data_IF_059818716156
#
_entry.id   IF_059818716156
#
_cell.length_a   1.000
_cell.length_b   1.000
_cell.length_c   1.000
_cell.angle_alpha   90.00
_cell.angle_beta   90.00
_cell.angle_gamma   90.00
#
_symmetry.space_group_name_H-M   'P 1'
#
loop_
_entity.id
_entity.type
_entity.pdbx_description
1 polymer ?
#
# COMPACT_ATOMS: atom_id res chain seq x y z
N UNK A 1 -21.48 2.43 18.61
CA UNK A 1 -22.61 3.16 17.29
C UNK A 1 -21.20 2.58 16.53
N UNK A 2 -21.66 2.08 14.95
CA UNK A 2 -20.41 1.68 14.20
C UNK A 2 -20.09 2.89 13.81
N UNK A 3 -18.52 3.29 14.06
CA UNK A 3 -17.94 4.46 13.55
C UNK A 3 -17.92 4.23 11.90
N UNK A 4 -18.87 4.97 11.00
CA UNK A 4 -18.65 5.71 9.49
C UNK A 4 -16.96 5.66 9.15
N UNK A 5 -16.21 4.31 9.00
CA UNK A 5 -15.21 4.13 8.26
C UNK A 5 -15.43 4.55 6.57
N UNK A 6 -16.53 5.44 5.84
CA UNK A 6 -16.91 5.60 4.63
C UNK A 6 -15.92 6.92 4.01
N UNK A 7 -15.35 7.03 3.64
CA UNK A 7 -14.43 8.25 2.99
C UNK A 7 -15.30 9.13 1.98
N UNK A 8 -15.64 8.20 0.83
CA UNK A 8 -16.69 8.28 -0.25
C UNK A 8 -16.99 7.42 -1.06
N UNK A 9 -18.06 7.64 -1.65
CA UNK A 9 -18.68 6.84 -2.33
C UNK A 9 -19.57 7.62 -3.40
N UNK A 10 -18.70 7.89 -4.77
CA UNK A 10 -18.97 9.22 -5.95
C UNK A 10 -18.52 9.13 -7.04
N UNK A 11 -18.79 9.39 -8.01
CA UNK A 11 -18.02 9.48 -9.44
C UNK A 11 -16.85 10.79 -9.43
N UNK A 12 -15.84 10.58 -10.00
CA UNK A 12 -14.57 10.94 -9.87
C UNK A 12 -14.31 11.03 -11.17
N UNK A 13 -13.45 12.22 -11.69
CA UNK A 13 -12.63 12.83 -12.77
C UNK A 13 -11.23 12.36 -12.60
N UNK A 14 -10.31 11.55 -13.41
CA UNK A 14 -9.57 10.96 -13.76
C UNK A 14 -8.64 12.21 -13.91
N UNK A 15 -7.94 12.63 -13.19
CA UNK A 15 -6.63 13.63 -13.24
C UNK A 15 -5.35 13.74 -13.62
N UNK A 16 -4.52 14.46 -14.31
CA UNK A 16 -2.95 13.87 -14.29
C UNK A 16 -2.21 15.07 -14.09
N UNK A 17 -1.22 15.31 -13.77
CA UNK A 17 -0.37 16.08 -13.64
C UNK A 17 0.58 15.90 -14.84
N UNK A 18 0.77 17.92 -15.51
CA UNK A 18 1.69 17.83 -16.77
C UNK A 18 3.23 17.33 -16.62
N UNK A 19 3.68 17.04 -17.75
CA UNK A 19 4.76 16.46 -18.00
C UNK A 19 5.38 15.30 -17.47
N UNK A 20 6.12 14.68 -18.24
CA UNK A 20 6.80 13.29 -18.06
C UNK A 20 6.85 12.36 -16.98
N UNK A 21 6.47 11.52 -16.32
CA UNK A 21 6.06 10.97 -15.18
C UNK A 21 4.99 11.89 -14.31
N UNK A 22 4.27 12.51 -14.65
CA UNK A 22 3.09 13.01 -13.76
C UNK A 22 2.28 12.00 -13.02
N UNK A 23 2.14 12.09 -12.21
CA UNK A 23 1.11 11.16 -11.53
C UNK A 23 -0.42 11.09 -12.04
N UNK A 24 -0.95 9.87 -12.10
CA UNK A 24 -2.75 10.07 -12.57
C UNK A 24 -3.44 9.82 -11.45
N UNK A 25 -4.28 10.45 -10.93
CA UNK A 25 -4.77 10.50 -9.63
C UNK A 25 -6.79 10.84 -10.04
N UNK A 26 -7.16 10.41 -8.83
CA UNK A 26 -8.51 11.14 -8.79
C UNK A 26 -8.45 12.40 -7.36
N UNK A 27 -8.84 13.59 -7.68
CA UNK A 27 -9.18 14.04 -6.12
C UNK A 27 -10.12 14.26 -5.26
N UNK A 28 -9.60 14.06 -4.30
CA UNK A 28 -10.69 13.70 -3.08
C UNK A 28 -10.96 15.21 -2.29
N UNK A 29 -12.27 15.84 -2.36
CA UNK A 29 -12.36 16.67 -1.74
C UNK A 29 -13.19 16.55 -0.72
N UNK A 30 -12.65 15.63 0.28
CA UNK A 30 -13.27 15.34 1.46
C UNK A 30 -12.61 15.62 3.06
N UNK A 31 -12.83 15.80 3.91
CA UNK A 31 -12.32 16.15 5.31
C UNK A 31 -11.70 14.66 5.81
N UNK A 32 -10.67 14.04 5.84
CA UNK A 32 -10.40 13.07 6.41
C UNK A 32 -9.96 12.90 8.14
N UNK A 33 -10.57 11.85 9.00
CA UNK A 33 -10.31 12.17 10.25
C UNK A 33 -8.64 11.59 10.43
N UNK A 34 -8.56 12.47 11.58
CA UNK A 34 -7.16 13.07 11.35
C UNK A 34 -6.57 11.35 12.52
N UNK A 35 -7.26 10.84 13.01
CA UNK A 35 -7.60 9.78 13.77
C UNK A 35 -6.29 8.27 13.09
N UNK A 36 -6.79 8.40 11.87
CA UNK A 36 -7.10 7.77 11.21
C UNK A 36 -5.74 7.91 9.90
N UNK A 37 -5.49 8.70 10.45
CA UNK A 37 -4.24 9.31 8.91
C UNK A 37 -2.86 9.63 10.15
N UNK A 38 -1.28 8.98 9.76
CA UNK A 38 -0.57 8.94 10.21
C UNK A 38 0.60 9.92 9.33
N UNK A 39 1.06 10.90 9.68
CA UNK A 39 2.43 11.64 8.96
C UNK A 39 1.43 12.43 7.44
N UNK A 40 0.64 12.76 7.26
CA UNK A 40 -0.39 13.38 6.69
C UNK A 40 -0.66 12.05 5.63
N UNK A 41 -0.41 10.81 6.12
CA UNK A 41 -1.41 9.73 5.06
C UNK A 41 -2.16 9.26 5.50
N UNK A 42 -3.19 8.34 4.88
CA UNK A 42 -4.59 7.48 5.32
C UNK A 42 -4.29 6.30 4.67
N UNK A 43 -4.40 5.33 5.49
CA UNK A 43 -4.57 4.08 4.95
C UNK A 43 -6.11 3.85 4.21
N UNK A 44 -6.10 3.57 3.16
CA UNK A 44 -7.68 3.41 2.54
C UNK A 44 -7.78 1.76 1.92
N UNK A 45 -8.56 1.01 1.39
CA UNK A 45 -9.31 0.37 1.22
C UNK A 45 -10.90 0.44 0.40
N UNK A 46 -11.33 -0.20 -0.99
CA UNK A 46 -12.54 -0.08 -1.25
C UNK A 46 -12.61 -1.01 -2.65
N UNK A 47 -13.22 -0.07 -3.51
CA UNK A 47 -13.56 -0.39 -5.04
C UNK A 47 -13.85 1.43 -5.54
N UNK A 48 -12.53 0.82 -7.06
CA UNK A 48 -13.22 1.50 -7.96
C UNK A 48 -13.39 1.14 -9.37
N UNK A 49 -14.47 1.52 -9.80
CA UNK A 49 -15.84 0.86 -10.52
C UNK A 49 -15.80 -0.79 -10.10
N UNK A 50 -14.76 -1.56 -10.80
CA UNK A 50 -14.70 -2.93 -10.69
C UNK A 50 -13.83 -3.64 -9.71
N UNK A 51 -12.64 -2.68 -9.56
CA UNK A 51 -11.27 -3.23 -9.46
C UNK A 51 -11.57 -2.99 -7.88
N UNK A 52 -11.07 -3.81 -7.10
CA UNK A 52 -10.50 -3.94 -5.57
C UNK A 52 -9.94 -3.20 -5.20
N UNK A 53 -9.15 -2.27 -4.53
CA UNK A 53 -7.55 -1.84 -3.85
C UNK A 53 -7.79 -1.88 -2.34
N UNK A 54 -6.68 -2.16 -2.09
CA UNK A 54 -6.64 -2.47 -0.91
C UNK A 54 -4.92 -2.13 -0.18
N UNK A 55 -4.99 -1.51 0.97
CA UNK A 55 -3.57 -0.95 1.77
C UNK A 55 -3.34 0.38 0.69
N UNK A 56 -4.49 1.05 -0.59
CA UNK A 56 -3.78 2.10 -0.60
C UNK A 56 -3.39 3.26 -0.07
N UNK A 57 -3.08 4.24 -0.32
CA UNK A 57 -2.24 5.31 0.33
C UNK A 57 -2.97 7.03 0.07
N UNK A 58 -3.86 7.68 0.46
CA UNK A 58 -3.73 9.33 0.04
C UNK A 58 -3.19 9.89 0.64
N UNK A 59 -2.51 10.97 -0.39
CA UNK A 59 -1.71 11.79 0.01
C UNK A 59 -2.66 13.44 0.30
N UNK A 60 -2.00 14.14 0.99
CA UNK A 60 -2.52 15.28 1.08
C UNK A 60 -1.72 16.66 0.47
N UNK A 61 -2.87 16.88 -0.48
CA UNK A 61 -2.82 18.04 -1.39
C UNK A 61 -2.93 19.73 -0.66
N UNK A 62 -3.02 19.54 0.24
CA UNK A 62 -3.52 20.66 1.50
C UNK A 62 -4.62 21.33 1.11
N UNK A 63 -5.30 22.23 1.86
CA UNK A 63 -6.73 23.07 1.74
C UNK A 63 -7.72 21.97 1.77
N UNK A 64 -7.74 20.91 2.61
CA UNK A 64 -8.75 19.71 2.75
C UNK A 64 -8.94 18.78 1.33
N UNK A 65 -7.82 19.34 0.55
CA UNK A 65 -7.90 18.13 -0.88
C UNK A 65 -7.03 17.15 -0.54
N UNK A 66 -7.37 15.97 -0.60
CA UNK A 66 -6.39 14.46 -1.04
C UNK A 66 -6.47 14.13 -2.44
N UNK A 67 -5.28 13.52 -2.62
CA UNK A 67 -4.80 13.05 -4.05
C UNK A 67 -5.04 11.45 -3.62
N UNK A 68 -5.82 10.37 -4.52
CA UNK A 68 -5.49 8.99 -4.56
C UNK A 68 -4.74 8.52 -5.93
N UNK A 69 -3.45 8.09 -6.12
CA UNK A 69 -2.71 7.89 -6.96
C UNK A 69 -3.34 6.49 -7.77
N UNK A 70 -2.97 6.48 -9.29
CA UNK A 70 -4.04 5.82 -9.57
C UNK A 70 -2.52 4.86 -10.02
N UNK A 71 -2.37 3.72 -9.84
CA UNK A 71 -1.04 2.81 -10.09
C UNK A 71 -1.26 3.01 -11.73
N UNK A 72 0.07 2.07 -12.04
CA UNK A 72 0.06 2.21 -13.63
C UNK A 72 -1.05 0.59 -13.78
N UNK A 73 -0.73 0.06 -12.83
CA UNK A 73 -1.57 -1.90 -13.01
C UNK A 73 -3.40 -0.90 -12.81
N UNK A 74 -3.42 -0.31 -12.24
CA UNK A 74 -5.06 -0.01 -11.50
C UNK A 74 -5.53 0.24 -12.71
N UNK A 75 -4.72 1.49 -13.54
CA UNK A 75 -5.38 2.18 -14.59
C UNK A 75 -5.51 0.88 -15.61
N UNK A 76 -4.44 0.20 -16.08
CA UNK A 76 -4.61 -1.17 -17.08
C UNK A 76 -5.74 -1.60 -16.93
N UNK A 77 -5.93 -2.53 -15.39
CA UNK A 77 -7.52 -3.27 -15.54
C UNK A 77 -8.52 -2.48 -15.36
N UNK A 78 -8.81 -1.24 -15.09
CA UNK A 78 -9.60 0.08 -15.62
C UNK A 78 -9.58 -0.33 -16.48
N UNK A 79 -8.62 0.16 -17.75
CA UNK A 79 -8.98 0.22 -18.84
C UNK A 79 -9.60 2.28 -18.71
N UNK A 80 -8.43 2.72 -18.13
CA UNK A 80 -9.40 3.92 -17.83
C UNK A 80 -7.72 4.95 -17.65
N UNK A 81 -8.15 6.30 -18.29
CA UNK A 81 -6.74 7.64 -18.21
C UNK A 81 -7.66 8.63 -18.01
N UNK A 82 -6.87 9.79 -18.05
CA UNK A 82 -6.96 10.97 -18.21
C UNK A 82 -7.92 11.49 -18.74
N UNK A 83 -9.39 12.12 -17.86
CA UNK A 83 -10.43 12.65 -18.28
C UNK A 83 -11.81 11.35 -18.10
N UNK A 84 -11.34 10.34 -18.41
CA UNK A 84 -12.12 9.00 -17.86
C UNK A 84 -12.69 9.43 -16.53
N UNK A 85 -14.26 8.67 -16.30
CA UNK A 85 -14.95 8.79 -15.38
C UNK A 85 -14.69 7.35 -14.29
N UNK A 86 -14.55 7.35 -13.00
CA UNK A 86 -14.75 6.15 -12.25
C UNK A 86 -15.51 6.83 -10.50
N UNK A 87 -16.35 5.48 -10.56
CA UNK A 87 -17.07 5.66 -9.24
C UNK A 87 -16.31 5.04 -8.25
N UNK A 88 -15.79 5.35 -7.33
CA UNK A 88 -15.03 5.43 -6.12
C UNK A 88 -16.05 4.67 -5.05
N UNK A 89 -15.75 4.03 -4.15
CA UNK A 89 -16.35 3.39 -2.75
C UNK A 89 -15.21 2.98 -1.81
N UNK A 90 -14.80 4.49 -0.85
CA UNK A 90 -13.29 4.16 -0.43
C UNK A 90 -13.81 4.38 1.37
N UNK A 91 -13.01 3.34 1.98
CA UNK A 91 -13.29 3.54 3.24
C UNK A 91 -11.68 3.69 3.95
N UNK A 92 -11.53 3.94 5.21
CA UNK A 92 -10.63 3.52 6.24
C UNK A 92 -9.88 2.09 6.27
N UNK A 93 -8.73 1.88 6.03
CA UNK A 93 -8.09 0.39 6.07
C UNK A 93 -7.66 0.91 7.51
N UNK A 94 -8.47 0.42 8.54
CA UNK A 94 -7.64 -0.11 9.69
C UNK A 94 -7.05 -1.20 10.28
N UNK A 95 -6.70 -2.14 8.61
CA UNK A 95 -6.33 -3.02 8.95
C UNK A 95 -4.69 -2.75 9.85
N UNK A 96 -4.37 -3.90 10.60
CA UNK A 96 -3.08 -3.93 11.22
C UNK A 96 -2.51 -5.21 10.61
N UNK A 97 -1.34 -4.52 9.89
CA UNK A 97 -0.51 -5.59 9.39
C UNK A 97 0.42 -6.26 10.14
N UNK A 98 -0.06 -8.10 10.14
CA UNK A 98 0.98 -8.74 10.81
C UNK A 98 1.77 -9.24 9.63
N UNK A 99 2.90 -9.97 10.50
CA UNK A 99 3.87 -10.13 9.89
C UNK A 99 3.55 -11.93 9.64
N UNK A 100 3.63 -12.76 9.02
CA UNK A 100 3.41 -14.09 9.16
C UNK A 100 4.04 -14.83 10.16
N UNK A 101 3.74 -15.73 11.18
CA UNK A 101 4.58 -16.07 11.99
C UNK A 101 5.73 -17.19 11.50
N UNK A 102 5.90 -18.01 10.59
CA UNK A 102 7.05 -18.26 10.00
C UNK A 102 7.77 -17.89 9.79
N UNK A 103 7.78 -16.53 9.08
CA UNK A 103 8.77 -15.49 8.63
C UNK A 103 9.27 -14.83 10.17
N UNK A 104 8.23 -14.76 10.99
CA UNK A 104 8.97 -14.06 12.46
C UNK A 104 9.86 -14.73 13.12
N UNK A 105 9.50 -16.39 13.42
CA UNK A 105 10.21 -17.59 13.82
C UNK A 105 11.51 -17.78 13.18
N UNK A 106 11.42 -17.62 12.10
CA UNK A 106 13.03 -17.63 11.31
C UNK A 106 13.67 -16.67 11.74
N UNK A 107 13.23 -14.76 11.56
CA UNK A 107 13.71 -13.71 12.44
C UNK A 107 14.39 -14.33 13.33
N UNK A 108 13.68 -14.94 14.73
CA UNK A 108 14.09 -15.22 16.04
C UNK A 108 15.73 -15.82 16.12
N UNK A 109 15.81 -16.19 15.03
CA UNK A 109 17.44 -16.94 14.93
C UNK A 109 18.84 -15.91 14.30
N UNK A 110 18.06 -14.68 14.73
CA UNK A 110 18.94 -14.12 13.02
C UNK A 110 18.40 -12.67 14.08
N UNK A 111 18.88 -12.38 15.31
CA UNK A 111 18.78 -10.57 15.72
C UNK A 111 18.75 -9.28 15.39
N UNK A 112 20.11 -9.30 14.84
CA UNK A 112 20.71 -8.20 13.71
C UNK A 112 19.11 -8.10 12.76
N UNK A 113 19.06 -9.37 12.00
CA UNK A 113 17.79 -9.16 10.76
C UNK A 113 16.68 -8.83 11.31
N UNK A 114 16.18 -9.54 12.52
CA UNK A 114 14.71 -9.08 12.91
C UNK A 114 14.56 -7.63 13.50
N UNK A 115 16.05 -6.95 14.22
CA UNK A 115 16.14 -5.78 14.33
C UNK A 115 16.23 -4.74 13.50
N UNK A 116 16.52 -4.91 11.98
CA UNK A 116 16.54 -4.37 11.07
C UNK A 116 14.84 -4.44 10.56
N UNK A 117 14.71 -5.44 10.58
CA UNK A 117 13.33 -5.60 9.96
C UNK A 117 12.11 -5.15 10.42
N UNK A 118 12.09 -4.81 11.82
CA UNK A 118 11.21 -4.43 12.93
C UNK A 118 11.69 -2.82 12.79
N UNK A 119 12.98 -2.29 12.40
CA UNK A 119 13.27 -0.73 12.53
C UNK A 119 12.29 -0.14 11.10
N UNK A 120 11.90 -1.02 10.32
CA UNK A 120 11.10 -0.47 8.95
C UNK A 120 10.36 -0.08 8.76
N UNK A 121 9.32 0.88 7.95
CA UNK A 121 8.57 1.22 7.58
C UNK A 121 7.39 -0.60 7.10
N UNK A 122 6.08 -0.23 7.76
CA UNK A 122 4.72 -1.54 7.55
C UNK A 122 4.85 -2.03 5.79
N UNK A 123 5.36 -0.83 5.22
CA UNK A 123 5.30 -1.06 3.52
C UNK A 123 6.72 -1.67 3.23
N UNK A 124 7.78 -1.48 3.74
CA UNK A 124 8.95 -2.17 3.42
C UNK A 124 9.13 -3.71 4.11
N UNK A 125 8.36 -3.40 5.46
CA UNK A 125 8.35 -5.39 5.66
C UNK A 125 7.32 -6.06 4.65
N UNK A 126 6.17 -5.26 4.09
CA UNK A 126 5.18 -5.70 3.39
C UNK A 126 5.96 -6.39 2.42
N UNK A 127 6.56 -5.75 1.30
CA UNK A 127 7.50 -5.91 0.17
C UNK A 127 8.34 -7.19 0.22
N UNK A 128 8.38 -7.60 1.60
CA UNK A 128 9.09 -8.91 1.48
C UNK A 128 8.38 -10.39 1.77
N UNK A 129 7.61 -10.09 2.31
CA UNK A 129 6.66 -11.00 2.77
C UNK A 129 5.42 -11.43 1.83
N UNK A 130 5.31 -10.62 1.38
CA UNK A 130 4.02 -10.68 -0.03
C UNK A 130 5.02 -11.07 -1.25
N UNK A 131 6.73 -11.12 -1.65
CA UNK A 131 7.20 -11.56 -2.01
C UNK A 131 7.50 -13.34 -1.55
N UNK A 132 7.77 -13.34 -0.46
CA UNK A 132 7.87 -14.52 0.07
C UNK A 132 6.41 -15.47 -0.29
N UNK A 133 5.13 -14.84 0.33
CA UNK A 133 3.66 -15.49 -0.32
C UNK A 133 3.24 -15.52 -1.13
N UNK A 134 3.92 -15.15 -2.50
CA UNK A 134 3.68 -15.42 -3.86
C UNK A 134 4.49 -16.52 -4.70
N UNK A 135 5.58 -17.48 -3.43
CA UNK A 135 6.20 -18.23 -3.57
C UNK A 135 4.89 -20.06 -3.79
N UNK A 136 5.18 -20.41 -5.33
CA UNK A 136 4.00 -21.71 -5.21
C UNK A 136 4.22 -22.73 -4.48
N UNK A 137 5.43 -23.06 -3.92
CA UNK A 137 5.78 -24.35 -3.42
C UNK A 137 6.97 -23.78 -2.62
N UNK A 138 6.80 -24.77 -1.08
CA UNK A 138 7.94 -24.78 0.16
C UNK A 138 9.12 -24.47 -0.17
N UNK A 139 9.55 -25.05 -1.29
CA UNK A 139 10.95 -25.03 -1.69
C UNK A 139 11.36 -23.70 -2.04
N UNK A 140 10.61 -23.27 -2.80
CA UNK A 140 11.10 -21.03 -3.40
C UNK A 140 10.56 -20.32 -1.87
N UNK A 141 9.41 -20.99 -1.13
CA UNK A 141 10.05 -19.83 -0.34
C UNK A 141 10.60 -20.45 1.01
N UNK A 142 11.53 -21.11 0.85
CA UNK A 142 12.47 -21.09 2.75
C UNK A 142 13.52 -20.73 1.67
N UNK A 143 13.90 -20.66 0.30
CA UNK A 143 15.14 -19.76 -0.32
C UNK A 143 14.62 -18.65 -0.34
N UNK A 144 13.43 -17.81 -0.33
CA UNK A 144 12.82 -16.45 0.13
C UNK A 144 13.29 -16.04 0.82
N UNK A 145 12.85 -17.15 1.68
CA UNK A 145 13.10 -16.54 3.41
C UNK A 145 14.61 -16.13 3.84
N UNK A 146 14.96 -17.44 3.65
CA UNK A 146 16.73 -17.41 3.55
C UNK A 146 17.40 -16.20 2.86
N UNK A 147 16.95 -16.07 1.69
CA UNK A 147 17.54 -14.62 0.94
C UNK A 147 17.02 -13.08 1.60
N UNK A 148 15.91 -13.21 2.20
CA UNK A 148 15.35 -12.31 2.73
C UNK A 148 16.01 -12.19 3.95
N UNK A 149 16.39 -12.94 4.97
CA UNK A 149 17.27 -12.94 5.86
C UNK A 149 18.98 -12.45 5.78
N UNK A 150 19.43 -12.65 4.55
CA UNK A 150 20.82 -12.07 4.20
C UNK A 150 20.97 -10.80 3.82
N UNK A 151 19.84 -10.76 3.11
CA UNK A 151 19.59 -9.10 2.88
C UNK A 151 18.94 -8.19 3.86
N UNK A 152 18.67 -8.44 4.88
CA UNK A 152 18.17 -7.64 6.45
C UNK A 152 19.78 -7.70 7.45
N UNK A 153 20.41 -8.89 7.42
CA UNK A 153 21.77 -8.56 7.75
C UNK A 153 22.76 -7.65 7.28
N UNK A 154 22.64 -7.37 5.45
CA UNK A 154 22.90 -6.74 4.97
C UNK A 154 22.87 -5.81 5.04
N UNK A 155 21.30 -5.00 5.82
CA UNK A 155 21.55 -3.78 6.10
C UNK A 155 20.26 -3.16 4.75
N UNK A 156 20.08 -4.41 3.68
CA UNK A 156 19.27 -3.79 2.60
C UNK A 156 17.72 -4.02 2.56
N UNK A 157 17.21 -3.46 2.04
CA UNK A 157 15.95 -3.18 1.89
C UNK A 157 15.42 -4.37 0.56
N UNK A 158 14.17 -4.75 -0.09
CA UNK A 158 13.77 -5.07 -1.20
C UNK A 158 14.83 -4.88 -2.99
N UNK A 159 14.44 -3.69 -2.38
CA UNK A 159 14.85 -2.72 -3.63
C UNK A 159 15.57 -1.69 -3.76
N UNK A 160 17.02 -2.47 -2.36
CA UNK A 160 18.51 -1.66 -2.97
C UNK A 160 19.16 -2.65 -3.59
N UNK A 161 20.11 -1.78 -3.95
CA UNK A 161 21.13 -2.87 -5.27
C UNK A 161 22.39 -3.21 -3.91
#
# INVERSE_FOLDING_TARGET
MAENLIITEREYVIEKFPGKGGWTYIKLEVILNKEYSKGGWTKIRGKIDNEIIEGYKIAPMGQGISMLPLKADLRKKLNKGQGDKVFARLEYDLSTYMVPDEIMECLEHFPEARKFFLSMTESNQRYFVDWIAEAKNDETKVNRINKVIDRLLEGKRMYDL
#
